data_IF_512370961153
#
_entry.id   IF_512370961153
#
_cell.length_a   1.000
_cell.length_b   1.000
_cell.length_c   1.000
_cell.angle_alpha   90.00
_cell.angle_beta   90.00
_cell.angle_gamma   90.00
#
_symmetry.space_group_name_H-M   'P 1'
#
loop_
_entity.id
_entity.type
_entity.pdbx_description
1 polymer ?
#
# COMPACT_ATOMS: atom_id res chain seq x y z
N UNK A 1 -59.89 -10.32 -24.15
CA UNK A 1 -59.68 -9.51 -22.78
C UNK A 1 -58.68 -10.14 -22.13
N UNK A 2 -58.62 -11.80 -21.95
CA UNK A 2 -57.29 -12.54 -21.27
C UNK A 2 -56.12 -12.61 -22.04
N UNK A 3 -56.13 -12.55 -23.09
CA UNK A 3 -54.61 -13.20 -23.98
C UNK A 3 -54.00 -11.59 -23.99
N UNK A 4 -54.75 -10.38 -23.79
CA UNK A 4 -53.92 -8.85 -23.34
C UNK A 4 -53.48 -9.09 -22.46
N UNK A 5 -53.74 -9.51 -21.30
CA UNK A 5 -53.21 -9.38 -19.90
C UNK A 5 -52.33 -10.97 -19.65
N UNK A 6 -52.14 -11.93 -20.36
CA UNK A 6 -51.39 -12.85 -20.34
C UNK A 6 -49.53 -12.23 -21.73
N UNK A 7 -50.02 -11.54 -22.72
CA UNK A 7 -49.12 -11.17 -23.14
C UNK A 7 -48.37 -9.70 -22.32
N UNK A 8 -49.11 -8.82 -21.72
CA UNK A 8 -48.55 -8.20 -20.56
C UNK A 8 -47.63 -8.67 -19.56
N UNK A 9 -47.79 -9.83 -19.19
CA UNK A 9 -47.39 -10.39 -17.95
C UNK A 9 -46.30 -11.44 -18.76
N UNK A 10 -46.20 -11.62 -19.58
CA UNK A 10 -45.59 -12.28 -20.00
C UNK A 10 -43.98 -11.02 -20.39
N UNK A 11 -44.60 -9.83 -21.32
CA UNK A 11 -43.41 -8.91 -21.01
C UNK A 11 -43.00 -8.04 -19.88
N UNK A 12 -43.29 -8.55 -18.85
CA UNK A 12 -43.12 -7.79 -17.50
C UNK A 12 -42.11 -8.61 -16.83
N UNK A 13 -42.11 -10.71 -17.40
CA UNK A 13 -40.87 -11.73 -16.71
C UNK A 13 -40.18 -10.98 -17.59
N UNK A 14 -39.66 -10.77 -19.18
CA UNK A 14 -38.90 -10.23 -19.75
C UNK A 14 -37.90 -9.38 -19.75
N UNK A 15 -38.33 -8.87 -18.68
CA UNK A 15 -37.58 -7.25 -18.14
C UNK A 15 -36.74 -7.54 -16.85
N UNK A 16 -37.26 -8.62 -16.26
CA UNK A 16 -36.81 -9.13 -15.02
C UNK A 16 -35.40 -10.14 -14.85
N UNK A 17 -35.19 -10.16 -16.47
CA UNK A 17 -33.87 -11.38 -16.70
C UNK A 17 -32.97 -11.12 -16.99
N UNK A 18 -32.54 -9.55 -17.32
CA UNK A 18 -31.18 -9.15 -17.63
C UNK A 18 -30.26 -8.71 -17.02
N UNK A 19 -30.89 -8.48 -15.27
CA UNK A 19 -29.56 -8.18 -14.81
C UNK A 19 -29.25 -9.84 -13.94
N UNK A 20 -28.36 -10.65 -14.71
CA UNK A 20 -27.29 -11.14 -14.19
C UNK A 20 -26.22 -10.82 -13.89
N UNK A 21 -25.68 -10.68 -12.46
CA UNK A 21 -24.37 -10.03 -12.22
C UNK A 21 -23.08 -10.88 -13.21
N UNK A 22 -22.75 -10.49 -14.24
CA UNK A 22 -21.91 -11.39 -14.44
C UNK A 22 -20.63 -10.49 -14.63
N UNK A 23 -19.11 -11.49 -14.24
CA UNK A 23 -18.17 -11.30 -14.68
C UNK A 23 -17.58 -10.49 -15.62
N UNK A 24 -17.60 -8.77 -15.70
CA UNK A 24 -16.73 -8.63 -16.81
C UNK A 24 -15.62 -7.85 -16.58
N UNK A 25 -15.24 -8.41 -18.38
CA UNK A 25 -13.79 -7.73 -18.24
C UNK A 25 -13.01 -6.18 -18.01
N UNK A 26 -12.69 -5.64 -17.74
CA UNK A 26 -12.44 -4.41 -17.89
C UNK A 26 -11.19 -3.65 -18.33
N UNK A 27 -10.31 -5.04 -18.39
CA UNK A 27 -8.97 -4.28 -18.93
C UNK A 27 -7.70 -5.55 -18.08
N UNK A 28 -6.63 -5.52 -18.58
CA UNK A 28 -5.32 -6.45 -18.45
C UNK A 28 -4.41 -4.85 -17.60
N UNK A 29 -3.66 -5.38 -16.74
CA UNK A 29 -2.63 -4.36 -16.44
C UNK A 29 -1.33 -5.40 -15.75
N UNK A 30 -0.04 -4.97 -16.58
CA UNK A 30 1.24 -5.30 -15.83
C UNK A 30 1.60 -5.49 -15.16
N UNK A 31 0.75 -4.45 -14.21
CA UNK A 31 1.63 -4.02 -12.77
C UNK A 31 1.07 -4.82 -11.27
N UNK A 32 1.86 -4.44 -10.32
CA UNK A 32 0.93 -5.22 -9.06
C UNK A 32 0.30 -4.11 -8.05
N UNK A 33 -0.82 -4.12 -8.24
CA UNK A 33 -2.18 -3.34 -7.48
C UNK A 33 -2.10 -3.72 -6.30
N UNK A 34 -1.95 -2.56 -5.41
CA UNK A 34 -2.90 -2.93 -3.85
C UNK A 34 -3.90 -2.19 -3.79
N UNK A 35 -4.96 -2.75 -2.91
CA UNK A 35 -6.27 -2.32 -2.86
C UNK A 35 -5.96 -1.90 -1.43
N UNK A 36 -6.91 -0.74 -1.07
CA UNK A 36 -6.99 -0.25 0.30
C UNK A 36 -8.42 1.07 0.87
N UNK A 37 -8.66 0.71 1.75
CA UNK A 37 -10.57 1.47 2.27
C UNK A 37 -9.56 2.93 3.03
N UNK A 38 -10.40 3.75 2.70
CA UNK A 38 -10.69 5.36 3.09
C UNK A 38 -11.11 5.20 4.49
N UNK A 39 -10.63 5.93 5.48
CA UNK A 39 -12.08 6.15 6.26
C UNK A 39 -13.17 6.61 5.94
N UNK A 40 -13.38 7.41 4.65
CA UNK A 40 -15.04 6.99 4.40
C UNK A 40 -15.99 6.25 4.05
N UNK A 41 -15.15 4.82 3.66
CA UNK A 41 -15.13 3.58 2.72
C UNK A 41 -14.99 3.39 2.09
N UNK A 42 -14.60 4.31 1.35
CA UNK A 42 -14.42 4.15 -0.47
C UNK A 42 -13.37 3.62 -0.42
N UNK A 43 -12.88 2.43 -1.46
CA UNK A 43 -11.80 1.73 -1.35
C UNK A 43 -11.35 1.96 -3.26
N UNK A 44 -9.58 1.97 -2.68
CA UNK A 44 -8.96 2.68 -3.73
C UNK A 44 -7.62 1.79 -4.13
N UNK A 45 -6.78 2.31 -5.06
CA UNK A 45 -6.16 1.47 -5.64
C UNK A 45 -4.71 1.92 -6.01
N UNK A 46 -3.82 0.96 -5.54
CA UNK A 46 -2.82 2.08 -6.50
C UNK A 46 -1.64 1.32 -7.17
N UNK A 47 -0.91 2.14 -8.02
CA UNK A 47 0.12 1.92 -8.68
C UNK A 47 1.67 2.57 -8.39
N UNK A 48 2.73 1.67 -8.89
CA UNK A 48 3.89 2.87 -8.35
C UNK A 48 4.41 2.62 -9.90
N UNK A 49 5.01 3.86 -10.32
CA UNK A 49 5.65 3.88 -11.41
C UNK A 49 7.42 4.17 -10.95
N UNK A 50 8.03 3.31 -11.21
CA UNK A 50 9.43 3.53 -10.80
C UNK A 50 10.13 4.27 -11.46
N UNK A 51 10.11 4.21 -13.16
CA UNK A 51 10.51 5.42 -13.58
C UNK A 51 10.82 7.21 -13.26
N UNK A 52 9.78 7.26 -12.85
CA UNK A 52 9.76 8.38 -11.96
C UNK A 52 9.10 8.58 -10.35
N UNK A 53 9.07 7.63 -9.68
CA UNK A 53 8.89 7.28 -8.13
C UNK A 53 7.83 8.05 -8.16
N UNK A 54 6.46 7.40 -8.69
CA UNK A 54 5.33 7.81 -8.44
C UNK A 54 4.29 6.99 -8.02
N UNK A 55 3.70 7.21 -6.88
CA UNK A 55 2.47 6.36 -6.32
C UNK A 55 1.28 6.97 -7.39
N UNK A 56 0.34 6.74 -7.90
CA UNK A 56 -0.78 6.90 -9.18
C UNK A 56 -1.81 6.23 -8.02
N UNK A 57 -2.43 6.62 -7.74
CA UNK A 57 -4.17 6.39 -6.52
C UNK A 57 -5.39 6.45 -7.33
N UNK A 58 -5.76 5.50 -7.74
CA UNK A 58 -7.16 5.33 -8.56
C UNK A 58 -8.48 5.32 -7.72
N UNK A 59 -9.70 5.71 -8.65
CA UNK A 59 -11.23 4.81 -8.17
C UNK A 59 -11.25 3.75 -8.90
N UNK A 60 -12.00 2.98 -8.58
CA UNK A 60 -12.51 1.77 -8.98
C UNK A 60 -12.96 1.54 -10.20
N UNK A 61 -13.44 3.20 -10.98
CA UNK A 61 -13.43 2.83 -11.88
C UNK A 61 -12.13 3.31 -12.95
N UNK A 62 -11.19 3.26 -12.41
CA UNK A 62 -9.82 3.66 -13.11
C UNK A 62 -9.60 5.05 -14.10
N UNK A 63 -10.46 5.57 -13.23
CA UNK A 63 -9.58 7.28 -13.12
C UNK A 63 -8.93 7.50 -11.75
N UNK A 64 -7.47 7.98 -12.23
CA UNK A 64 -6.53 8.52 -11.41
C UNK A 64 -7.34 9.91 -10.59
N UNK A 65 -7.08 9.47 -8.80
CA UNK A 65 -7.60 10.44 -8.23
C UNK A 65 -7.04 11.02 -7.08
N UNK A 66 -5.20 10.52 -6.94
CA UNK A 66 -4.18 11.51 -6.56
C UNK A 66 -2.64 10.72 -7.20
N UNK A 67 -1.84 11.81 -7.28
CA UNK A 67 -0.57 10.74 -7.69
C UNK A 67 0.56 11.80 -6.37
N UNK A 68 0.90 10.84 -6.14
CA UNK A 68 1.99 11.23 -4.75
C UNK A 68 3.45 10.94 -5.34
N UNK A 69 4.38 11.65 -4.76
CA UNK A 69 5.79 11.63 -5.13
C UNK A 69 6.87 10.62 -3.99
N UNK A 70 7.15 9.83 -4.09
CA UNK A 70 7.90 8.98 -3.06
C UNK A 70 9.23 9.31 -3.12
N UNK A 71 9.76 9.94 -2.05
CA UNK A 71 10.99 10.48 -2.26
C UNK A 71 11.91 8.84 -2.13
N UNK A 72 12.32 8.69 -2.51
CA UNK A 72 12.97 7.13 -2.74
C UNK A 72 14.95 7.65 -2.96
N UNK A 73 15.21 7.53 -2.06
CA UNK A 73 17.22 7.76 -1.86
C UNK A 73 17.71 6.85 -3.35
N UNK A 74 18.71 7.64 -3.68
CA UNK A 74 19.67 7.20 -4.82
C UNK A 74 20.09 5.65 -4.67
N UNK A 75 19.78 4.85 -5.46
CA UNK A 75 20.00 3.61 -5.00
C UNK A 75 19.64 2.64 -4.67
N UNK A 76 18.53 3.28 -3.93
CA UNK A 76 17.31 2.36 -3.66
C UNK A 76 16.43 2.42 -4.34
N UNK A 77 15.74 0.98 -4.46
CA UNK A 77 14.27 0.72 -4.83
C UNK A 77 13.15 0.43 -3.63
N UNK A 78 12.30 0.55 -4.26
CA UNK A 78 10.95 0.36 -4.03
C UNK A 78 10.33 -0.77 -3.29
N UNK A 79 10.36 -1.07 -2.41
CA UNK A 79 10.47 -2.37 -1.46
C UNK A 79 9.00 -3.32 -1.63
N UNK A 80 8.02 -1.93 -0.85
CA UNK A 80 6.63 -2.14 -0.84
C UNK A 80 5.97 -1.05 -0.26
N UNK A 81 4.48 -0.83 -0.56
CA UNK A 81 3.65 -0.22 0.17
C UNK A 81 3.45 -0.76 1.50
N UNK A 82 3.18 -0.36 2.69
CA UNK A 82 2.76 -0.99 3.72
C UNK A 82 1.82 -0.88 3.75
N UNK A 83 1.54 0.64 4.08
CA UNK A 83 0.13 1.14 4.52
C UNK A 83 -0.25 2.86 3.70
N UNK A 84 -1.70 2.76 3.16
CA UNK A 84 -2.10 3.75 2.79
C UNK A 84 -3.22 4.36 3.36
N UNK A 85 -2.99 5.66 4.35
CA UNK A 85 -4.08 5.84 5.26
C UNK A 85 -4.26 7.13 5.19
N UNK A 86 -5.45 8.39 5.95
CA UNK A 86 -5.63 9.02 6.49
C UNK A 86 -5.55 9.68 8.37
N UNK A 87 -5.37 10.53 8.66
CA UNK A 87 -5.78 10.50 10.48
C UNK A 87 -4.49 9.21 10.84
N UNK A 88 -3.94 8.40 10.04
CA UNK A 88 -3.05 7.65 11.33
C UNK A 88 -1.85 7.39 11.60
N UNK A 89 -1.31 8.45 11.42
CA UNK A 89 0.29 8.84 11.32
C UNK A 89 0.24 10.76 11.89
N UNK A 90 -0.51 11.45 11.50
CA UNK A 90 -0.46 12.39 11.86
C UNK A 90 -2.14 13.01 12.20
N UNK A 91 -2.74 13.79 12.66
CA UNK A 91 -3.48 14.40 12.76
C UNK A 91 -4.67 15.29 11.44
N UNK A 92 -3.94 15.71 10.49
CA UNK A 92 -4.54 16.39 9.35
C UNK A 92 -5.08 15.45 8.41
N UNK A 93 -6.13 16.34 7.57
CA UNK A 93 -6.46 15.20 6.36
C UNK A 93 -5.75 14.79 5.26
N UNK A 94 -4.34 15.04 5.41
CA UNK A 94 -3.66 14.60 4.47
C UNK A 94 -3.54 13.31 4.24
N UNK A 95 -3.65 11.99 2.88
CA UNK A 95 -3.13 10.88 2.79
C UNK A 95 -1.76 11.05 3.07
N UNK A 96 -1.73 9.62 3.52
CA UNK A 96 -0.51 9.20 4.68
C UNK A 96 -0.11 7.87 3.59
N UNK A 97 1.06 7.84 3.14
CA UNK A 97 1.83 6.46 3.06
C UNK A 97 2.87 6.05 3.60
N UNK A 98 2.93 4.93 4.23
CA UNK A 98 4.46 4.08 4.79
C UNK A 98 4.66 2.90 3.63
N UNK A 99 6.19 3.17 3.34
CA UNK A 99 6.32 2.08 2.52
C UNK A 99 7.80 1.52 3.05
N UNK A 100 8.15 0.49 2.28
CA UNK A 100 9.66 0.18 2.40
C UNK A 100 10.57 0.62 1.17
N UNK A 101 12.24 0.67 1.38
CA UNK A 101 13.11 0.60 0.29
C UNK A 101 14.14 -0.53 0.56
N UNK A 102 14.70 -0.76 -0.45
CA UNK A 102 15.72 -2.00 -0.26
C UNK A 102 17.06 -1.48 -0.79
N UNK A 103 18.28 -1.27 -0.53
CA UNK A 103 19.37 -1.17 -1.30
C UNK A 103 19.95 -2.59 -1.02
N UNK A 104 20.57 -2.91 -2.51
CA UNK A 104 21.59 -4.06 -1.80
C UNK A 104 23.13 -3.72 -2.42
N UNK A 105 24.32 -4.16 -1.20
CA UNK A 105 25.49 -4.10 -1.09
C UNK A 105 26.13 -5.03 -1.81
N UNK A 106 26.80 -5.35 -2.50
CA UNK A 106 27.65 -6.45 -3.22
C UNK A 106 28.91 -6.25 -2.88
N UNK A 107 29.34 -7.40 -2.03
CA UNK A 107 30.97 -7.32 -1.55
C UNK A 107 31.65 -8.23 -1.86
N UNK A 108 32.68 -7.95 -2.90
CA UNK A 108 33.25 -8.64 -3.66
C UNK A 108 34.49 -8.83 -2.54
N UNK A 109 35.07 -10.42 -1.43
CA UNK A 109 35.58 -10.58 -0.97
C UNK A 109 36.73 -11.00 -1.75
N UNK A 110 37.76 -10.77 -2.49
CA UNK A 110 38.68 -11.29 -3.06
C UNK A 110 39.87 -12.25 -2.09
N UNK A 111 40.05 -11.99 -0.93
CA UNK A 111 40.65 -12.54 0.05
C UNK A 111 40.37 -13.55 0.79
N UNK A 112 38.95 -14.05 0.72
CA UNK A 112 38.82 -15.19 1.30
C UNK A 112 37.95 -16.17 0.80
N UNK A 113 38.35 -17.28 1.39
CA UNK A 113 37.48 -18.73 0.25
C UNK A 113 36.37 -18.40 0.73
N UNK A 114 35.04 -17.80 0.50
CA UNK A 114 33.87 -17.18 1.21
C UNK A 114 33.37 -16.54 0.16
N UNK A 115 32.46 -16.73 -1.05
CA UNK A 115 32.01 -16.08 -2.09
C UNK A 115 31.43 -14.48 -1.91
N UNK A 116 31.03 -14.10 -3.09
CA UNK A 116 30.11 -12.76 -2.78
C UNK A 116 29.13 -12.85 -2.15
N UNK A 117 29.28 -12.34 -0.94
CA UNK A 117 27.98 -11.33 0.21
C UNK A 117 27.57 -10.50 -0.27
N UNK A 118 25.78 -10.55 -0.04
CA UNK A 118 24.95 -9.56 -0.65
C UNK A 118 24.58 -8.91 0.68
N UNK A 119 24.53 -7.47 1.29
CA UNK A 119 23.99 -7.17 1.88
C UNK A 119 22.99 -6.24 1.77
N UNK A 120 21.99 -6.18 2.50
CA UNK A 120 20.18 -5.95 2.62
C UNK A 120 20.20 -5.01 3.15
N UNK A 121 19.79 -3.73 2.90
CA UNK A 121 19.63 -2.78 4.06
C UNK A 121 18.10 -2.07 3.31
N UNK A 122 17.16 -1.79 4.47
CA UNK A 122 15.56 -2.23 4.53
C UNK A 122 15.74 -1.00 5.04
N UNK A 123 15.07 0.34 4.93
CA UNK A 123 14.40 1.50 5.15
C UNK A 123 12.84 1.70 4.97
N UNK A 124 12.35 1.79 6.16
CA UNK A 124 11.01 2.36 5.89
C UNK A 124 10.70 3.69 6.57
N UNK A 125 9.87 4.09 5.42
CA UNK A 125 9.37 5.80 5.37
C UNK A 125 7.96 5.62 5.36
N UNK A 126 7.81 7.13 6.47
CA UNK A 126 6.11 7.12 6.42
C UNK A 126 5.80 8.78 6.09
N UNK A 127 5.27 8.95 4.72
CA UNK A 127 5.03 10.49 4.25
C UNK A 127 3.44 10.52 4.32
N UNK A 128 3.72 12.06 4.20
CA UNK A 128 2.05 12.54 3.57
C UNK A 128 2.53 12.30 1.66
N UNK A 129 1.10 12.93 1.72
CA UNK A 129 0.72 13.10 0.19
C UNK A 129 1.49 14.43 -0.96
N UNK A 130 2.40 15.17 -0.01
CA UNK A 130 3.25 15.76 -0.55
C UNK A 130 4.40 15.85 -0.61
N UNK A 131 4.73 14.54 0.26
CA UNK A 131 5.80 14.10 -0.14
C UNK A 131 7.02 14.08 0.90
N UNK A 132 6.34 15.27 2.42
CA UNK A 132 6.93 15.32 3.62
C UNK A 132 7.54 14.19 4.39
N UNK A 133 8.02 14.46 4.60
CA UNK A 133 8.46 12.66 6.03
C UNK A 133 7.71 13.26 7.11
N UNK A 134 7.16 12.35 7.48
CA UNK A 134 6.57 12.06 8.83
C UNK A 134 7.80 11.39 9.68
N UNK A 135 8.15 10.16 9.81
CA UNK A 135 9.16 8.77 9.75
C UNK A 135 9.72 8.53 8.95
N UNK A 136 11.21 8.42 9.25
CA UNK A 136 12.46 7.67 8.78
C UNK A 136 12.46 6.36 9.45
N UNK A 137 12.78 5.07 9.47
CA UNK A 137 13.23 4.16 10.14
C UNK A 137 14.20 3.36 9.27
N UNK A 138 15.51 3.58 9.41
CA UNK A 138 16.31 2.66 9.28
C UNK A 138 16.54 1.50 9.55
N UNK A 139 17.36 0.33 8.75
CA UNK A 139 17.19 -1.33 8.89
C UNK A 139 15.85 -1.73 9.02
N UNK A 140 14.29 -0.97 8.29
CA UNK A 140 13.25 -1.60 8.81
C UNK A 140 12.33 -1.62 7.71
N UNK A 141 12.02 -2.99 7.66
CA UNK A 141 11.21 -2.89 6.37
C UNK A 141 9.65 -3.37 6.63
N UNK A 142 9.18 -3.69 8.02
CA UNK A 142 8.23 -4.05 8.71
C UNK A 142 7.46 -2.74 9.71
N UNK A 143 6.31 -2.65 10.15
CA UNK A 143 5.76 -1.97 10.95
C UNK A 143 4.29 -2.74 11.65
N UNK A 144 3.58 -2.41 12.47
CA UNK A 144 2.07 -2.82 12.84
C UNK A 144 1.90 -1.83 13.36
N UNK A 145 0.34 -1.32 13.57
CA UNK A 145 -0.40 -0.51 14.27
C UNK A 145 -1.20 -1.43 15.17
N UNK A 146 -1.10 -1.18 16.94
CA UNK A 146 -1.83 -2.17 17.45
C UNK A 146 -2.93 -0.37 18.08
N UNK A 147 -4.03 -0.72 17.89
CA UNK A 147 -4.62 -0.43 19.01
C UNK A 147 -5.57 -1.27 20.29
N UNK A 148 -5.59 -0.24 21.33
CA UNK A 148 -6.84 -1.12 22.69
C UNK A 148 -7.21 0.53 23.55
N UNK A 149 -7.98 0.29 23.31
CA UNK A 149 -9.24 1.13 24.47
C UNK A 149 -8.99 2.89 24.02
N UNK A 150 -8.94 3.38 22.60
CA UNK A 150 -8.53 4.08 22.15
C UNK A 150 -7.09 4.45 21.90
N UNK A 151 -6.00 4.18 22.85
CA UNK A 151 -4.91 4.39 22.45
C UNK A 151 -3.97 3.73 21.06
N UNK A 152 -3.52 4.35 20.39
CA UNK A 152 -3.12 3.43 19.10
C UNK A 152 -1.20 3.57 19.39
N UNK A 153 -0.86 2.69 19.22
CA UNK A 153 0.74 2.59 18.99
C UNK A 153 0.98 2.17 17.90
N UNK A 154 2.20 2.99 17.40
CA UNK A 154 3.39 1.96 15.80
C UNK A 154 4.40 1.28 16.48
N UNK A 155 4.48 -0.17 16.14
CA UNK A 155 5.77 -0.85 16.55
C UNK A 155 6.20 -0.86 15.02
N UNK A 156 7.80 -0.07 15.01
CA UNK A 156 8.25 -1.08 13.79
C UNK A 156 9.36 -1.63 14.14
N UNK A 157 9.83 -2.79 12.98
CA UNK A 157 10.68 -4.13 13.53
C UNK A 157 12.08 -4.02 12.94
N UNK A 158 13.28 -4.02 13.45
CA UNK A 158 14.49 -3.30 13.03
C UNK A 158 15.26 -4.63 13.12
N UNK A 159 16.11 -4.93 11.62
CA UNK A 159 16.99 -5.58 11.84
C UNK A 159 18.46 -5.27 12.33
N UNK A 160 18.79 -6.34 12.92
CA UNK A 160 19.74 -5.49 13.89
C UNK A 160 20.69 -6.69 13.91
N UNK A 161 21.74 -6.55 12.73
CA UNK A 161 22.61 -7.21 12.21
C UNK A 161 22.59 -7.45 10.27
N UNK A 162 23.76 -8.85 9.85
CA UNK A 162 23.75 -8.68 8.80
C UNK A 162 22.83 -9.96 8.55
N UNK A 163 21.53 -10.17 7.97
CA UNK A 163 20.76 -11.18 7.45
C UNK A 163 19.53 -11.16 8.19
N UNK A 164 18.92 -11.83 7.89
CA UNK A 164 17.27 -12.24 8.25
C UNK A 164 17.21 -12.64 9.75
N UNK A 165 18.56 -13.27 10.57
CA UNK A 165 18.50 -14.35 11.49
C UNK A 165 19.10 -13.19 12.36
N UNK A 166 18.70 -12.13 13.37
CA UNK A 166 19.11 -11.28 14.13
C UNK A 166 18.09 -10.90 15.20
N UNK A 167 18.41 -10.52 16.77
CA UNK A 167 17.33 -9.97 17.45
C UNK A 167 16.48 -9.14 17.18
N UNK A 168 15.46 -9.02 16.94
CA UNK A 168 14.25 -8.12 16.17
C UNK A 168 14.85 -6.50 17.60
N UNK A 169 15.11 -5.65 17.24
CA UNK A 169 14.31 -4.67 17.99
C UNK A 169 13.25 -3.69 18.01
N UNK A 170 12.33 -3.25 18.39
CA UNK A 170 10.97 -3.11 17.99
C UNK A 170 11.06 -1.05 18.61
N UNK A 171 10.98 -0.26 17.69
CA UNK A 171 10.74 1.05 18.17
C UNK A 171 9.60 1.08 18.49
N UNK A 172 9.09 1.83 19.34
CA UNK A 172 7.69 2.09 19.88
C UNK A 172 7.08 3.54 19.74
N UNK A 173 6.03 3.75 18.94
CA UNK A 173 5.39 5.38 18.94
C UNK A 173 4.67 5.40 19.17
N UNK A 174 3.93 6.37 19.64
CA UNK A 174 2.69 6.92 20.10
C UNK A 174 2.03 7.83 18.70
N UNK A 175 1.20 7.22 18.13
CA UNK A 175 0.42 8.03 17.10
C UNK A 175 -0.85 8.46 17.39
N UNK A 176 -2.02 9.43 17.09
CA UNK A 176 -2.90 10.12 17.27
C UNK A 176 -3.74 9.28 17.74
N UNK A 177 -5.03 9.73 18.18
CA UNK A 177 -6.34 9.21 18.46
C UNK A 177 -7.46 9.28 17.21
N UNK A 178 -8.10 8.10 17.51
CA UNK A 178 -9.19 8.22 16.24
C UNK A 178 -10.01 8.91 16.80
N UNK A 179 -10.71 9.84 16.30
CA UNK A 179 -11.45 11.23 16.45
C UNK A 179 -13.22 10.17 15.52
#
# INVERSE_FOLDING_TARGET
MKDKHFIFMLLLLLTHTLNFGQIIYEGTHDESFKTFQMDNGDIKYTKYNKSEQTVSVYNLDHSIWKTIHLPIPKEHTLDEIKSISQNVFNSDTLMELAYSCVEYHITNNLEGTNGNYVDIQFTLNIINEKGEMILKADNSNDLNIVESNGIRKLLIYKHVGQGFETSGQIEVYSIPEKY
#
